data_IF_762595919588
#
_entry.id   IF_762595919588
#
_cell.length_a   1.000
_cell.length_b   1.000
_cell.length_c   1.000
_cell.angle_alpha   90.00
_cell.angle_beta   90.00
_cell.angle_gamma   90.00
#
_symmetry.space_group_name_H-M   'P 1'
#
loop_
_entity.id
_entity.type
_entity.pdbx_description
1 polymer ?
#
# COMPACT_ATOMS: atom_id res chain seq x y z
N UNK A 1 -1.93 40.21 5.77
CA UNK A 1 -1.29 41.43 5.19
C UNK A 1 -0.25 40.52 4.28
N UNK A 2 0.55 40.99 3.54
CA UNK A 2 1.64 40.42 3.23
C UNK A 2 3.18 41.39 3.16
N UNK A 3 3.91 40.49 3.61
CA UNK A 3 5.00 41.35 4.47
C UNK A 3 5.82 41.02 3.31
N UNK A 4 6.40 42.99 3.73
CA UNK A 4 7.34 43.22 1.85
C UNK A 4 8.75 42.85 2.13
N UNK A 5 9.08 41.82 3.25
CA UNK A 5 10.29 40.86 3.22
C UNK A 5 10.04 39.80 2.74
N UNK A 6 9.00 39.40 2.64
CA UNK A 6 8.49 37.81 2.06
C UNK A 6 8.36 37.69 0.55
N UNK A 7 8.53 36.83 -0.08
CA UNK A 7 8.72 36.34 -1.53
C UNK A 7 8.56 35.14 -1.67
N UNK A 8 6.87 34.78 -2.02
CA UNK A 8 6.24 33.99 -2.05
C UNK A 8 6.13 33.29 -3.39
N UNK A 9 7.07 31.81 -4.55
CA UNK A 9 6.70 31.16 -5.45
C UNK A 9 6.25 30.63 -5.64
N UNK A 10 5.03 29.80 -6.26
CA UNK A 10 4.62 28.72 -6.41
C UNK A 10 5.11 28.25 -7.67
N UNK A 11 5.28 26.61 -7.62
CA UNK A 11 5.94 26.59 -8.79
C UNK A 11 5.34 24.70 -9.10
N UNK A 12 4.33 24.87 -10.28
CA UNK A 12 3.25 23.97 -10.53
C UNK A 12 4.57 22.33 -11.25
N UNK A 13 5.25 21.78 -10.47
CA UNK A 13 6.18 20.75 -11.32
C UNK A 13 5.55 19.34 -11.71
N UNK A 14 5.09 19.20 -12.93
CA UNK A 14 4.81 18.16 -13.11
C UNK A 14 5.60 16.75 -13.08
N UNK A 15 5.45 15.78 -13.67
CA UNK A 15 6.17 14.47 -13.62
C UNK A 15 7.39 14.72 -14.24
N UNK A 16 7.33 15.60 -15.74
CA UNK A 16 8.55 15.41 -16.70
C UNK A 16 9.98 16.21 -15.65
N UNK A 17 9.76 16.65 -14.41
CA UNK A 17 10.60 17.00 -13.99
C UNK A 17 11.24 16.41 -12.37
N UNK A 18 10.85 15.43 -12.79
CA UNK A 18 11.25 14.23 -11.54
C UNK A 18 12.73 14.52 -11.74
N UNK A 19 12.99 13.82 -10.42
CA UNK A 19 15.02 13.74 -10.16
C UNK A 19 15.40 15.16 -10.71
N UNK A 20 15.25 16.22 -11.18
CA UNK A 20 16.11 17.64 -11.72
C UNK A 20 15.74 18.58 -10.47
N UNK A 21 17.08 19.14 -10.89
CA UNK A 21 17.15 20.23 -9.48
C UNK A 21 17.21 21.96 -10.09
N UNK A 22 16.37 22.60 -9.65
CA UNK A 22 15.74 24.01 -10.11
C UNK A 22 16.84 25.07 -9.03
N UNK A 23 17.13 25.77 -10.07
CA UNK A 23 18.67 26.67 -9.27
C UNK A 23 17.75 28.00 -9.22
N UNK A 24 16.87 28.59 -8.05
CA UNK A 24 16.84 30.26 -8.06
C UNK A 24 17.57 30.84 -8.10
N UNK A 25 18.09 31.59 -9.09
CA UNK A 25 18.77 33.03 -8.94
C UNK A 25 18.48 34.34 -8.11
N UNK A 26 18.43 34.69 -7.54
CA UNK A 26 18.41 36.02 -7.05
C UNK A 26 19.44 37.41 -7.42
N UNK A 27 19.00 38.54 -8.51
CA UNK A 27 19.60 39.46 -8.61
C UNK A 27 18.83 40.69 -8.25
N UNK A 28 20.34 41.50 -7.81
CA UNK A 28 19.99 42.57 -7.31
C UNK A 28 20.90 43.87 -7.89
N UNK A 29 20.98 44.79 -7.50
CA UNK A 29 22.28 46.14 -7.69
C UNK A 29 23.78 45.17 -7.44
N UNK A 30 23.56 44.61 -6.25
CA UNK A 30 24.66 43.86 -6.08
C UNK A 30 25.26 42.62 -6.55
N UNK A 31 24.32 42.05 -7.91
CA UNK A 31 25.07 41.45 -8.86
C UNK A 31 23.57 40.25 -8.68
N UNK A 32 24.48 39.07 -9.26
CA UNK A 32 23.54 38.05 -9.26
C UNK A 32 24.17 36.90 -8.60
N UNK A 33 23.22 36.19 -7.30
CA UNK A 33 23.91 34.76 -6.57
C UNK A 33 24.19 34.26 -7.65
N UNK A 34 25.77 33.12 -7.31
CA UNK A 34 25.79 31.99 -8.02
C UNK A 34 25.69 30.70 -7.71
N UNK A 35 24.87 30.25 -6.77
CA UNK A 35 24.40 29.12 -5.91
C UNK A 35 25.86 28.08 -5.42
N UNK A 36 26.89 29.13 -5.38
CA UNK A 36 28.12 28.02 -4.55
C UNK A 36 28.13 27.20 -3.56
N UNK A 37 28.43 25.99 -3.97
CA UNK A 37 28.45 24.94 -2.55
C UNK A 37 29.61 25.17 -2.08
N UNK A 38 30.53 26.02 -2.24
CA UNK A 38 31.57 25.59 -1.90
C UNK A 38 32.19 27.17 -1.59
N UNK A 39 33.16 28.05 -1.03
CA UNK A 39 33.82 29.15 -0.82
C UNK A 39 34.85 29.44 -2.19
N UNK A 40 34.59 30.53 -2.94
CA UNK A 40 35.44 30.74 -3.88
C UNK A 40 36.60 30.43 -3.30
N UNK A 41 37.87 30.11 -4.20
CA UNK A 41 39.40 30.49 -4.28
C UNK A 41 39.62 31.70 -3.74
N UNK A 42 40.32 31.33 -2.47
CA UNK A 42 41.34 32.81 -1.96
C UNK A 42 40.24 33.22 -0.91
N UNK A 43 39.37 33.11 -0.43
CA UNK A 43 38.09 33.18 0.60
C UNK A 43 38.56 32.53 1.90
N UNK A 44 39.10 33.64 3.19
CA UNK A 44 39.19 33.38 4.29
C UNK A 44 38.55 32.32 4.96
N UNK A 45 38.87 31.22 5.80
CA UNK A 45 38.33 30.50 6.37
C UNK A 45 37.31 30.38 7.39
N UNK A 46 36.23 29.93 7.46
CA UNK A 46 35.27 30.89 8.09
C UNK A 46 34.49 31.76 8.14
N UNK A 47 34.41 32.12 6.70
CA UNK A 47 33.23 33.28 5.64
C UNK A 47 32.24 32.20 5.64
N UNK A 48 31.16 33.26 5.80
CA UNK A 48 30.07 32.73 5.09
C UNK A 48 30.03 33.20 3.84
N UNK A 49 29.11 32.13 2.67
CA UNK A 49 29.20 32.29 1.55
C UNK A 49 28.22 33.32 1.44
N UNK A 50 26.96 33.95 2.02
CA UNK A 50 26.20 34.96 1.94
C UNK A 50 25.25 34.93 0.57
N UNK A 51 25.04 35.81 0.57
CA UNK A 51 24.00 35.68 -1.27
C UNK A 51 24.60 34.78 -2.12
N UNK A 52 26.00 34.30 -2.31
CA UNK A 52 26.42 33.88 -3.23
C UNK A 52 25.78 32.58 -2.97
N UNK A 53 25.28 31.64 -1.69
CA UNK A 53 24.93 30.36 -1.88
C UNK A 53 23.67 30.06 -2.42
N UNK A 54 23.27 31.02 -2.85
CA UNK A 54 21.70 30.81 -3.48
C UNK A 54 20.77 30.02 -3.23
N UNK A 55 19.68 29.33 -3.94
CA UNK A 55 18.64 28.61 -3.18
C UNK A 55 18.31 27.29 -4.23
N UNK A 56 18.73 26.34 -3.43
CA UNK A 56 18.59 25.32 -4.02
C UNK A 56 17.49 24.75 -3.56
N UNK A 57 16.54 24.36 -4.72
CA UNK A 57 15.38 23.40 -4.52
C UNK A 57 15.36 21.97 -4.98
N UNK A 58 15.74 21.15 -4.19
CA UNK A 58 15.88 19.75 -4.66
C UNK A 58 14.67 18.87 -4.71
N UNK A 59 13.57 18.82 -5.56
CA UNK A 59 12.13 18.03 -6.00
C UNK A 59 12.91 16.61 -5.87
N UNK A 60 12.86 16.03 -4.85
CA UNK A 60 12.83 14.47 -4.73
C UNK A 60 11.50 14.01 -4.90
N UNK A 61 11.00 13.74 -6.26
CA UNK A 61 10.10 12.17 -5.93
C UNK A 61 10.59 11.48 -5.01
N UNK A 62 9.35 10.98 -3.90
CA UNK A 62 9.61 9.17 -3.67
C UNK A 62 10.26 8.79 -5.14
N UNK A 63 11.26 7.69 -5.18
CA UNK A 63 11.54 7.14 -6.52
C UNK A 63 10.53 6.97 -7.00
N UNK A 64 10.22 7.28 -8.64
CA UNK A 64 8.76 7.40 -8.99
C UNK A 64 8.78 5.98 -8.81
N UNK A 65 7.28 5.42 -7.77
CA UNK A 65 6.82 4.61 -7.64
C UNK A 65 6.59 3.91 -8.94
N UNK A 66 7.37 3.01 -9.64
CA UNK A 66 7.04 1.92 -11.07
C UNK A 66 5.65 1.91 -10.69
N UNK A 67 4.75 2.22 -11.59
CA UNK A 67 3.71 1.33 -12.12
C UNK A 67 3.93 0.33 -12.52
N UNK A 68 4.90 -0.57 -12.01
CA UNK A 68 4.90 -1.92 -11.79
C UNK A 68 4.10 -2.37 -10.73
N UNK A 69 3.06 -2.76 -10.79
CA UNK A 69 2.77 -3.73 -9.79
C UNK A 69 3.55 -4.11 -8.44
N UNK A 70 3.94 -3.79 -7.71
CA UNK A 70 4.99 -4.26 -6.84
C UNK A 70 4.40 -5.61 -6.41
N UNK A 71 5.54 -6.96 -6.43
CA UNK A 71 5.34 -8.02 -6.20
C UNK A 71 5.38 -8.26 -4.69
N UNK A 72 3.97 -8.87 -4.42
CA UNK A 72 3.98 -9.07 -3.01
C UNK A 72 5.32 -9.82 -2.49
N UNK A 73 5.67 -9.08 -1.46
CA UNK A 73 7.05 -9.62 -0.53
C UNK A 73 8.41 -8.76 -0.79
N UNK A 74 8.09 -7.82 -1.22
CA UNK A 74 9.49 -6.47 -1.80
C UNK A 74 9.27 -5.73 -0.64
N UNK A 75 10.36 -5.83 0.06
CA UNK A 75 11.05 -5.12 0.81
C UNK A 75 10.10 -3.11 0.51
N UNK A 76 9.53 -2.67 1.39
CA UNK A 76 9.11 -1.13 1.51
C UNK A 76 7.84 -1.47 0.44
N UNK A 77 7.00 -2.23 0.02
CA UNK A 77 6.19 -2.00 -0.78
C UNK A 77 4.82 -1.97 0.58
N UNK A 78 4.09 -1.28 0.31
CA UNK A 78 3.12 -0.68 1.43
C UNK A 78 1.97 -0.77 0.66
N UNK A 79 1.63 -1.65 -0.26
CA UNK A 79 0.20 -1.66 -1.11
C UNK A 79 -0.46 -2.73 -0.27
N UNK A 80 -1.60 -2.89 0.35
CA UNK A 80 -2.25 -3.82 1.12
C UNK A 80 -1.92 -4.41 0.26
N UNK A 81 -1.88 -5.95 0.29
CA UNK A 81 -2.31 -7.44 -0.72
C UNK A 81 -3.80 -7.61 0.05
N UNK A 82 -4.58 -7.50 -1.26
CA UNK A 82 -5.98 -7.78 -0.97
C UNK A 82 -5.98 -9.30 -1.61
N UNK A 83 -6.67 -10.12 -0.16
CA UNK A 83 -6.93 -11.56 -0.54
C UNK A 83 -7.76 -12.19 -1.75
N UNK A 84 -7.55 -12.89 -2.10
CA UNK A 84 -8.07 -13.12 -3.46
C UNK A 84 -8.88 -14.59 -3.24
N UNK A 85 -10.50 -14.61 -3.15
CA UNK A 85 -10.83 -16.01 -3.14
C UNK A 85 -10.66 -16.81 -4.46
N UNK A 86 -10.23 -17.87 -4.53
CA UNK A 86 -10.24 -18.80 -5.96
C UNK A 86 -11.44 -20.32 -6.02
N UNK A 87 -11.78 -20.42 -4.83
CA UNK A 87 -12.53 -21.51 -4.69
C UNK A 87 -13.58 -21.56 -3.28
N UNK A 88 -14.51 -22.44 -3.39
CA UNK A 88 -15.05 -23.13 -2.07
C UNK A 88 -15.37 -24.53 -1.73
N UNK A 89 -15.65 -25.34 -1.04
CA UNK A 89 -15.67 -26.49 -0.96
C UNK A 89 -16.90 -26.59 0.62
N UNK A 90 -17.91 -27.41 0.30
CA UNK A 90 -18.53 -27.32 1.02
C UNK A 90 -18.77 -28.85 1.95
N UNK A 91 -18.05 -29.40 2.92
CA UNK A 91 -18.60 -31.20 3.30
C UNK A 91 -18.71 -30.74 4.85
N UNK A 92 -18.98 -32.53 5.00
CA UNK A 92 -19.78 -32.69 6.25
C UNK A 92 -18.80 -33.75 7.15
N UNK A 93 -18.20 -33.40 8.11
CA UNK A 93 -17.75 -33.98 8.97
C UNK A 93 -18.43 -35.32 9.87
N UNK A 94 -18.13 -36.57 9.88
CA UNK A 94 -18.34 -37.45 10.40
C UNK A 94 -19.65 -37.13 11.80
N UNK A 95 -18.79 -36.45 12.55
CA UNK A 95 -19.74 -35.55 13.29
C UNK A 95 -21.25 -35.13 12.80
N UNK A 96 -21.61 -35.03 11.66
CA UNK A 96 -22.82 -34.37 11.22
C UNK A 96 -22.51 -32.94 10.64
N UNK A 97 -21.54 -32.33 11.38
CA UNK A 97 -21.58 -31.35 10.97
C UNK A 97 -20.81 -30.03 9.97
N UNK A 98 -21.37 -29.53 9.18
CA UNK A 98 -20.92 -28.79 8.19
C UNK A 98 -19.86 -27.99 8.50
N UNK A 99 -18.73 -28.00 7.36
CA UNK A 99 -17.66 -26.87 7.09
C UNK A 99 -17.10 -26.47 6.42
N UNK A 100 -16.63 -25.51 5.58
CA UNK A 100 -16.81 -24.44 4.19
C UNK A 100 -15.16 -24.36 4.11
N UNK A 101 -14.64 -25.09 3.38
CA UNK A 101 -13.21 -24.64 3.10
C UNK A 101 -13.01 -23.99 2.31
N UNK A 102 -12.38 -22.92 2.31
CA UNK A 102 -12.15 -21.87 1.42
C UNK A 102 -10.86 -21.70 0.88
N UNK A 103 -10.22 -21.78 -0.57
CA UNK A 103 -9.23 -21.83 -1.03
C UNK A 103 -8.99 -20.14 -1.87
N UNK A 104 -7.82 -19.84 -1.25
CA UNK A 104 -7.58 -18.53 -2.14
C UNK A 104 -5.69 -18.15 -2.19
N UNK A 105 -5.21 -17.34 -2.21
CA UNK A 105 -3.74 -16.48 -2.30
C UNK A 105 -3.78 -15.02 -1.48
N UNK A 106 -2.82 -14.50 -0.91
CA UNK A 106 -2.53 -12.92 -0.10
C UNK A 106 -3.80 -13.20 0.85
N UNK A 107 -3.73 -14.34 1.49
CA UNK A 107 -4.73 -14.41 2.69
C UNK A 107 -3.95 -13.96 3.96
N UNK A 108 -3.64 -13.36 4.42
CA UNK A 108 -3.10 -12.87 6.33
C UNK A 108 -3.64 -13.64 7.41
N UNK A 109 -3.11 -14.04 7.95
CA UNK A 109 -3.01 -14.23 9.77
C UNK A 109 -4.62 -13.26 9.97
N UNK A 110 -4.96 -13.27 10.88
CA UNK A 110 -6.16 -13.11 11.23
C UNK A 110 -7.28 -12.20 10.11
N UNK A 111 -7.00 -12.87 9.02
CA UNK A 111 -8.13 -12.24 8.15
C UNK A 111 -9.35 -11.82 7.98
N UNK A 112 -10.41 -10.87 8.35
CA UNK A 112 -11.88 -11.24 8.23
C UNK A 112 -12.56 -12.20 7.07
N UNK A 113 -13.63 -13.08 7.56
CA UNK A 113 -14.35 -13.76 6.18
C UNK A 113 -15.87 -13.73 6.58
N UNK A 114 -16.29 -13.32 5.59
CA UNK A 114 -17.97 -13.38 5.23
C UNK A 114 -18.27 -14.27 4.01
N UNK A 115 -19.13 -15.19 4.34
CA UNK A 115 -19.90 -15.25 3.23
C UNK A 115 -21.67 -14.91 3.54
N UNK A 116 -22.29 -14.63 2.44
CA UNK A 116 -23.56 -14.11 2.01
C UNK A 116 -23.43 -13.08 3.07
N UNK A 117 -22.67 -12.16 3.73
CA UNK A 117 -22.68 -11.31 5.16
C UNK A 117 -22.39 -11.58 6.32
N UNK A 118 -22.61 -13.04 6.52
CA UNK A 118 -22.39 -13.85 7.94
C UNK A 118 -20.87 -14.14 8.22
N UNK A 119 -20.52 -13.98 9.11
CA UNK A 119 -19.16 -14.21 9.72
C UNK A 119 -19.73 -15.73 10.47
N UNK A 120 -18.61 -16.87 10.02
CA UNK A 120 -18.36 -17.96 10.57
C UNK A 120 -18.05 -17.94 12.10
N UNK A 121 -18.19 -18.90 12.75
CA UNK A 121 -18.43 -18.76 14.29
C UNK A 121 -16.83 -19.20 14.47
N UNK A 122 -16.25 -20.47 13.84
CA UNK A 122 -14.37 -20.15 13.40
C UNK A 122 -13.89 -20.53 12.54
N UNK A 123 -12.56 -20.07 12.45
CA UNK A 123 -11.99 -19.82 11.20
C UNK A 123 -10.46 -20.95 11.15
N UNK A 124 -10.07 -21.94 10.93
CA UNK A 124 -9.19 -22.54 11.04
C UNK A 124 -8.45 -22.64 9.76
N UNK A 125 -6.63 -22.16 10.16
CA UNK A 125 -5.82 -22.23 8.73
C UNK A 125 -5.88 -24.23 8.50
N UNK A 126 -5.84 -24.41 7.66
CA UNK A 126 -5.76 -25.77 7.02
C UNK A 126 -4.29 -26.14 6.15
N UNK A 127 -4.02 -24.97 5.01
CA UNK A 127 -2.66 -25.11 4.26
C UNK A 127 -2.11 -23.72 4.24
N UNK A 128 -1.40 -23.44 4.07
CA UNK A 128 -0.03 -22.44 4.11
C UNK A 128 0.64 -22.31 3.04
N UNK A 129 0.97 -21.16 1.82
CA UNK A 129 2.03 -21.24 1.09
C UNK A 129 3.78 -21.48 2.07
N UNK A 130 4.12 -22.47 1.82
CA UNK A 130 5.46 -22.75 2.17
C UNK A 130 6.56 -21.56 2.29
N UNK A 131 6.15 -21.08 1.00
CA UNK A 131 7.34 -19.54 1.30
C UNK A 131 6.58 -18.34 1.50
N UNK A 132 6.19 -18.37 1.83
CA UNK A 132 5.33 -16.81 2.59
C UNK A 132 4.59 -16.74 4.00
N UNK A 133 4.25 -18.15 4.33
CA UNK A 133 3.41 -18.34 5.81
C UNK A 133 2.34 -17.74 5.55
N UNK A 134 1.79 -17.29 4.50
CA UNK A 134 0.38 -16.93 4.06
C UNK A 134 -0.79 -17.80 4.00
N UNK A 135 -1.98 -18.04 4.66
CA UNK A 135 -3.21 -18.95 4.55
C UNK A 135 -2.97 -19.28 3.13
N UNK A 136 -3.65 -20.53 2.29
CA UNK A 136 -3.79 -20.89 1.24
C UNK A 136 -5.24 -21.39 1.04
N UNK A 137 -5.84 -21.98 2.36
CA UNK A 137 -6.78 -23.12 2.86
C UNK A 137 -7.49 -22.54 3.92
N UNK A 138 -8.38 -21.81 4.48
CA UNK A 138 -8.82 -21.83 5.64
C UNK A 138 -10.12 -22.81 5.31
N UNK A 139 -10.51 -22.96 6.97
CA UNK A 139 -11.58 -23.93 6.93
C UNK A 139 -12.63 -23.01 8.41
N UNK A 140 -13.87 -22.65 7.50
CA UNK A 140 -15.21 -22.06 7.98
C UNK A 140 -16.27 -22.96 9.04
N UNK A 141 -16.30 -22.78 10.61
CA UNK A 141 -17.23 -23.72 10.97
C UNK A 141 -18.06 -22.84 11.74
N UNK A 142 -19.29 -23.92 11.19
CA UNK A 142 -20.61 -23.02 12.07
C UNK A 142 -20.75 -21.80 11.21
N UNK A 143 -22.07 -21.32 11.50
CA UNK A 143 -23.00 -20.43 10.48
C UNK A 143 -22.58 -20.25 9.11
N UNK A 144 -21.74 -21.25 8.58
CA UNK A 144 -21.94 -21.11 6.77
C UNK A 144 -22.88 -21.54 6.43
N UNK A 145 -23.97 -22.34 6.75
CA UNK A 145 -24.95 -22.55 5.82
C UNK A 145 -25.92 -21.31 5.66
N UNK A 146 -26.26 -20.54 6.72
CA UNK A 146 -26.62 -19.33 6.90
C UNK A 146 -26.55 -18.33 5.57
N UNK A 147 -25.53 -18.23 5.13
CA UNK A 147 -25.03 -17.52 3.81
C UNK A 147 -24.60 -17.96 2.91
N UNK A 148 -24.81 -19.71 2.46
CA UNK A 148 -24.83 -20.40 1.64
C UNK A 148 -25.96 -20.87 1.00
N UNK A 149 -26.08 -20.16 -0.54
CA UNK A 149 -25.08 -20.01 -1.70
C UNK A 149 -24.84 -17.99 -1.45
N UNK A 150 -23.53 -17.77 -1.59
CA UNK A 150 -23.31 -16.63 -1.55
C UNK A 150 -22.16 -16.11 -1.50
N UNK A 151 -21.81 -14.76 -1.37
CA UNK A 151 -20.80 -14.32 -1.81
C UNK A 151 -19.51 -14.33 -0.55
N UNK A 152 -18.86 -14.68 -0.67
CA UNK A 152 -17.02 -14.88 0.20
C UNK A 152 -16.52 -13.38 0.23
N UNK A 153 -16.31 -12.72 1.35
CA UNK A 153 -15.54 -11.57 1.03
C UNK A 153 -14.65 -11.66 2.26
N UNK A 154 -13.23 -11.82 1.74
CA UNK A 154 -12.00 -11.77 2.84
C UNK A 154 -11.56 -10.68 3.16
N UNK A 155 -11.19 -9.89 4.29
CA UNK A 155 -10.54 -8.41 4.44
C UNK A 155 -9.17 -8.74 5.35
N UNK A 156 -8.44 -8.49 4.89
CA UNK A 156 -6.84 -8.35 5.82
C UNK A 156 -6.82 -7.63 6.78
N UNK A 157 -6.07 -7.20 7.81
CA UNK A 157 -6.05 -6.11 8.96
C UNK A 157 -5.48 -5.70 7.98
N UNK A 158 -6.01 -4.10 8.24
CA UNK A 158 -5.34 -3.11 6.95
C UNK A 158 -5.78 -2.73 5.73
N UNK A 159 -6.08 -3.66 5.34
CA UNK A 159 -6.34 -3.71 3.45
C UNK A 159 -7.85 -3.67 3.58
N UNK A 160 -8.16 -3.32 1.92
CA UNK A 160 -9.91 -2.98 1.65
C UNK A 160 -10.07 -4.68 1.45
N UNK A 161 -11.37 -4.57 1.59
CA UNK A 161 -12.01 -6.27 1.12
C UNK A 161 -11.44 -6.67 -0.18
N UNK A 162 -11.64 -8.03 -0.30
CA UNK A 162 -11.83 -8.82 -1.22
C UNK A 162 -12.91 -8.60 -2.74
N UNK A 163 -12.38 -8.54 -3.34
CA UNK A 163 -13.58 -9.39 -4.26
C UNK A 163 -14.49 -10.14 -4.15
N UNK A 164 -16.00 -9.79 -3.77
CA UNK A 164 -16.92 -10.92 -3.96
C UNK A 164 -16.86 -11.97 -4.77
N UNK A 165 -16.39 -13.29 -4.46
CA UNK A 165 -16.35 -14.69 -4.74
C UNK A 165 -17.71 -15.35 -4.44
N UNK A 166 -18.56 -15.26 -5.71
CA UNK A 166 -19.62 -16.08 -5.72
C UNK A 166 -19.74 -17.56 -5.23
N UNK A 167 -19.71 -18.21 -3.69
CA UNK A 167 -19.89 -19.34 -3.68
C UNK A 167 -21.36 -19.94 -3.96
N UNK A 168 -21.46 -20.91 -4.65
CA UNK A 168 -22.79 -21.85 -5.07
C UNK A 168 -22.85 -22.91 -4.45
N UNK A 169 -22.22 -23.54 -3.48
CA UNK A 169 -22.64 -24.84 -2.44
C UNK A 169 -23.55 -24.47 -1.73
N UNK A 170 -24.50 -25.50 -1.66
CA UNK A 170 -25.75 -25.35 -0.79
C UNK A 170 -25.60 -26.29 0.19
N UNK A 171 -25.91 -25.95 2.10
CA UNK A 171 -26.25 -27.00 3.06
C UNK A 171 -27.57 -27.79 2.34
N UNK A 172 -27.76 -28.88 2.55
CA UNK A 172 -28.80 -29.62 1.81
C UNK A 172 -30.04 -29.04 3.40
N UNK A 173 -31.09 -28.74 2.20
CA UNK A 173 -32.61 -28.30 3.10
C UNK A 173 -32.92 -29.07 3.98
N UNK A 174 -33.24 -29.01 5.12
CA UNK A 174 -33.80 -29.44 6.25
C UNK A 174 -34.63 -30.01 5.94
#
# INVERSE_FOLDING_TARGET
MLNPNLIDAHFAFGSANAGKTFLIFVVGPGGTSRNLTTLPAGSPAGCAIGNEQGIQVTFKCNTPGTTQPCTPGTPGCNTPLIATVTGCKLDRQATGQFFLDITGTNIKSAALVTVGGIEPKKIKVIEVDPQTNNPTKLRLVKKVCNGLPGNIVLTNPGAAASAPFLCTERCPAN
#
